data_IF_020548469869
#
_entry.id   IF_020548469869
#
_cell.length_a   1.000
_cell.length_b   1.000
_cell.length_c   1.000
_cell.angle_alpha   90.00
_cell.angle_beta   90.00
_cell.angle_gamma   90.00
#
_symmetry.space_group_name_H-M   'P 1'
#
loop_
_entity.id
_entity.type
_entity.pdbx_description
1 polymer ?
#
# COMPACT_ATOMS: atom_id res chain seq x y z
N UNK A 1 -6.84 -13.20 -7.84
CA UNK A 1 -5.93 -12.41 -7.41
C UNK A 1 -5.76 -12.66 -6.05
N UNK A 2 -4.35 -12.54 -5.43
CA UNK A 2 -3.44 -12.83 -4.01
C UNK A 2 -2.92 -11.30 -4.32
N UNK A 3 -3.50 -10.36 -3.50
CA UNK A 3 -3.17 -9.29 -3.45
C UNK A 3 -2.25 -9.52 -1.84
N UNK A 4 -0.93 -8.57 -1.88
CA UNK A 4 0.15 -9.04 -0.57
C UNK A 4 -0.45 -8.98 0.54
N UNK A 5 0.75 -9.60 1.67
CA UNK A 5 0.36 -9.71 2.87
C UNK A 5 -0.62 -8.64 3.49
N UNK A 6 -1.41 -8.84 4.72
CA UNK A 6 -2.21 -8.02 5.18
C UNK A 6 -1.59 -7.25 6.53
N UNK A 7 -1.45 -6.02 6.34
CA UNK A 7 -0.64 -5.18 6.72
C UNK A 7 -1.40 -5.02 8.61
N UNK A 8 -2.16 -4.36 8.69
CA UNK A 8 -3.05 -4.23 9.61
C UNK A 8 -4.27 -4.67 9.68
N UNK A 9 -4.96 -5.41 10.90
CA UNK A 9 -6.08 -6.29 11.12
C UNK A 9 -6.86 -5.65 12.89
N UNK A 10 -8.02 -5.03 12.54
CA UNK A 10 -8.72 -4.20 13.69
C UNK A 10 -7.64 -3.11 14.19
N UNK A 11 -6.88 -2.13 13.69
CA UNK A 11 -5.73 -1.56 14.25
C UNK A 11 -5.06 -2.03 14.62
N UNK A 12 -4.43 -3.01 14.56
CA UNK A 12 -2.97 -3.56 15.07
C UNK A 12 -2.53 -4.37 13.89
N UNK A 13 -1.08 -4.35 14.07
CA UNK A 13 -0.17 -4.50 12.87
C UNK A 13 -0.75 -5.92 12.69
N UNK A 14 -0.04 -6.81 11.77
CA UNK A 14 0.16 -7.93 11.82
C UNK A 14 1.16 -9.28 12.23
N UNK A 15 1.25 -9.40 12.97
CA UNK A 15 2.56 -10.43 13.80
C UNK A 15 3.14 -11.17 12.85
N UNK A 16 2.56 -11.52 11.36
CA UNK A 16 3.16 -12.59 10.45
C UNK A 16 3.70 -11.89 9.59
N UNK A 17 4.22 -10.29 9.35
CA UNK A 17 4.59 -9.48 8.76
C UNK A 17 5.97 -10.10 9.62
N UNK A 18 6.42 -10.41 10.62
CA UNK A 18 7.57 -10.11 11.23
C UNK A 18 8.43 -11.84 11.06
N UNK A 19 7.59 -12.69 9.83
CA UNK A 19 8.02 -13.71 10.09
C UNK A 19 9.43 -13.04 8.80
N UNK A 20 10.49 -13.18 8.39
CA UNK A 20 11.95 -13.10 7.48
C UNK A 20 11.31 -13.68 6.03
N UNK A 21 10.59 -13.23 5.13
CA UNK A 21 10.28 -13.35 3.99
C UNK A 21 11.15 -12.60 3.30
N UNK A 22 12.08 -12.55 1.92
CA UNK A 22 12.96 -11.66 1.35
C UNK A 22 12.47 -10.83 0.79
N UNK A 23 11.10 -10.24 0.22
CA UNK A 23 10.37 -9.31 -0.12
C UNK A 23 10.19 -8.15 0.79
N UNK A 24 9.55 -8.59 1.75
CA UNK A 24 8.72 -7.99 3.14
C UNK A 24 10.10 -6.92 3.84
N UNK A 25 11.22 -7.06 3.63
CA UNK A 25 12.24 -6.46 4.65
C UNK A 25 13.01 -5.40 3.56
N UNK A 26 12.94 -5.59 2.42
CA UNK A 26 13.58 -4.77 0.73
C UNK A 26 12.68 -3.58 1.06
N UNK A 27 13.20 -2.09 1.35
CA UNK A 27 11.91 -0.92 0.93
C UNK A 27 12.17 -1.00 -0.39
N UNK A 28 10.81 -0.74 -0.91
CA UNK A 28 10.50 -0.08 -2.02
C UNK A 28 8.90 0.41 -2.09
N UNK A 29 8.80 1.49 -3.29
CA UNK A 29 7.36 2.12 -3.33
C UNK A 29 6.19 1.23 -2.86
N UNK A 30 5.33 1.39 -2.30
CA UNK A 30 4.22 0.80 -1.83
C UNK A 30 2.89 1.25 -2.56
N UNK A 31 1.89 0.36 -3.18
CA UNK A 31 0.58 0.50 -2.97
C UNK A 31 -0.14 -0.23 -2.32
N UNK A 32 -1.59 0.10 -1.66
CA UNK A 32 -2.34 -0.29 -0.70
C UNK A 32 -3.95 -0.18 -0.59
N UNK A 33 -4.19 -1.23 -0.16
CA UNK A 33 -5.99 -0.45 0.04
C UNK A 33 -6.06 -0.74 1.80
N UNK A 34 -6.44 0.55 2.32
CA UNK A 34 -6.70 0.50 3.55
C UNK A 34 -8.01 1.22 4.07
N UNK A 35 -8.39 1.14 5.34
CA UNK A 35 -9.73 1.33 5.81
C UNK A 35 -9.45 1.98 7.44
N UNK A 36 -10.11 3.36 7.05
CA UNK A 36 -9.86 4.06 8.14
C UNK A 36 -11.69 4.45 8.28
N UNK A 37 -12.13 3.89 9.61
CA UNK A 37 -13.71 3.81 9.86
C UNK A 37 -14.38 3.33 8.95
N UNK A 38 -15.32 4.26 8.64
CA UNK A 38 -16.14 3.41 6.91
C UNK A 38 -15.55 3.89 6.15
N UNK A 39 -14.85 4.47 5.75
CA UNK A 39 -13.67 5.07 4.14
C UNK A 39 -12.92 4.28 3.84
N UNK A 40 -12.77 3.32 2.82
CA UNK A 40 -11.98 2.64 2.23
C UNK A 40 -10.97 3.92 1.20
N UNK A 41 -9.44 3.81 0.70
CA UNK A 41 -8.54 5.00 0.87
C UNK A 41 -7.56 3.76 -0.47
N UNK A 42 -7.22 3.95 -1.17
CA UNK A 42 -6.03 3.54 -2.20
C UNK A 42 -4.67 4.39 -1.72
N UNK A 43 -3.88 4.74 -1.34
CA UNK A 43 -2.85 4.80 -0.35
C UNK A 43 -1.52 4.16 -1.14
N UNK A 44 -0.95 5.76 -1.74
CA UNK A 44 0.22 4.92 -2.49
C UNK A 44 1.93 6.04 -1.59
N UNK A 45 2.62 4.71 -1.08
CA UNK A 45 4.06 5.34 -0.40
C UNK A 45 4.87 5.43 -1.77
N UNK A 46 5.21 7.05 -2.13
CA UNK A 46 6.53 7.22 -3.06
C UNK A 46 7.75 7.08 -2.49
N UNK A 47 8.06 7.14 -1.37
CA UNK A 47 9.46 6.64 -0.48
C UNK A 47 9.14 5.24 -0.10
N UNK A 48 10.50 5.00 -0.68
CA UNK A 48 11.05 3.48 -0.54
C UNK A 48 10.53 2.83 1.43
N UNK A 49 9.80 1.63 1.02
CA UNK A 49 9.34 1.56 2.29
C UNK A 49 9.38 -0.27 2.46
N UNK A 50 9.48 -0.58 3.52
CA UNK A 50 9.24 -2.01 4.10
C UNK A 50 7.85 -2.22 4.40
N UNK A 51 7.60 -3.28 4.50
CA UNK A 51 6.03 -3.62 5.21
C UNK A 51 5.69 -3.23 6.44
N UNK A 52 6.93 -3.24 7.43
CA UNK A 52 6.86 -2.85 8.36
C UNK A 52 6.88 -1.88 9.11
N UNK A 53 7.54 -1.02 8.27
CA UNK A 53 7.88 0.02 8.11
C UNK A 53 6.47 1.35 8.01
N UNK A 54 5.77 0.40 6.81
CA UNK A 54 4.24 0.89 6.10
C UNK A 54 3.12 0.53 7.80
N UNK A 55 3.53 -0.40 8.18
CA UNK A 55 2.34 -0.89 8.79
C UNK A 55 2.81 -0.21 9.77
N UNK A 56 3.84 0.67 10.33
CA UNK A 56 4.00 1.11 11.78
C UNK A 56 3.10 2.88 11.21
N UNK A 57 3.73 3.13 9.59
CA UNK A 57 2.98 4.35 9.42
C UNK A 57 1.25 4.39 9.69
N UNK A 58 0.88 3.14 8.92
CA UNK A 58 -0.44 3.25 9.10
C UNK A 58 -0.74 3.47 10.60
N UNK A 59 -0.59 2.75 11.63
CA UNK A 59 -1.05 3.31 13.17
C UNK A 59 -0.83 4.34 13.62
N UNK A 60 0.08 5.07 13.06
CA UNK A 60 0.09 6.60 13.16
C UNK A 60 -1.46 7.16 12.88
N UNK A 61 -1.71 6.65 11.59
CA UNK A 61 -2.86 6.98 10.75
C UNK A 61 -4.63 6.91 11.31
N UNK A 62 -4.01 5.89 12.75
CA UNK A 62 -5.57 5.35 12.60
C UNK A 62 -5.89 4.45 11.79
N UNK A 63 -5.19 3.98 11.10
CA UNK A 63 -5.84 2.80 9.89
C UNK A 63 -6.35 1.64 10.21
N UNK A 64 -7.49 0.81 10.02
CA UNK A 64 -8.31 -0.23 11.12
C UNK A 64 -7.73 -1.53 9.89
N UNK A 65 -7.56 -1.54 8.80
CA UNK A 65 -7.79 -2.51 8.39
C UNK A 65 -6.70 -2.26 6.79
N UNK A 66 -5.72 -2.62 6.53
CA UNK A 66 -4.85 -2.70 5.43
C UNK A 66 -4.54 -4.23 4.88
N UNK A 67 -4.25 -3.69 3.16
CA UNK A 67 -3.97 -5.04 2.54
C UNK A 67 -2.82 -4.42 1.57
N UNK A 68 -1.48 -4.98 1.40
CA UNK A 68 -0.59 -4.15 0.57
C UNK A 68 -0.91 -5.10 -0.87
N UNK A 69 -1.25 -4.48 -1.44
CA UNK A 69 -1.25 -4.65 -2.81
C UNK A 69 0.28 -4.66 -3.93
N UNK A 70 0.34 -4.96 -5.35
CA UNK A 70 1.85 -5.17 -5.67
C UNK A 70 2.51 -3.19 -5.79
N UNK A 71 3.72 -3.67 -5.38
CA UNK A 71 4.48 -2.38 -5.43
C UNK A 71 6.64 -2.91 -5.80
N UNK A 72 6.86 -2.09 -5.50
CA UNK A 72 8.20 -1.67 -6.17
C UNK A 72 8.05 -0.87 -7.65
N UNK A 73 8.70 -1.69 -8.34
CA UNK A 73 8.81 -0.71 -10.21
C UNK A 73 7.28 -0.28 -10.43
N UNK A 74 6.55 -1.61 -9.94
CA UNK A 74 4.90 -1.31 -10.42
C UNK A 74 4.14 -0.91 -9.29
N UNK A 75 4.64 0.02 -8.60
CA UNK A 75 3.78 1.33 -7.74
C UNK A 75 3.50 2.31 -9.00
N UNK A 76 2.21 2.81 -9.43
CA UNK A 76 1.69 3.97 -10.15
C UNK A 76 0.71 4.09 -9.59
N UNK A 77 0.22 5.61 -9.77
CA UNK A 77 -0.86 6.10 -9.75
C UNK A 77 -0.85 7.47 -10.78
N UNK A 78 -2.13 7.53 -11.43
CA UNK A 78 -2.82 8.73 -12.58
C UNK A 78 -3.95 9.03 -12.11
N UNK A 79 -4.13 9.97 -12.11
CA UNK A 79 -5.27 11.02 -11.50
C UNK A 79 -5.70 12.19 -12.76
N UNK A 80 -7.14 11.80 -13.68
CA UNK A 80 -7.27 13.60 -14.11
C UNK A 80 -7.01 14.54 -13.55
N UNK A 81 -7.13 14.14 -12.23
CA UNK A 81 -7.39 15.92 -11.17
C UNK A 81 -6.19 16.00 -10.73
N UNK A 82 -5.27 17.50 -11.47
CA UNK A 82 -4.19 18.12 -11.31
C UNK A 82 -3.64 18.24 -9.77
N UNK A 83 -4.02 18.04 -9.00
CA UNK A 83 -3.85 18.14 -7.37
C UNK A 83 -3.52 17.13 -7.14
N UNK A 84 -3.56 16.25 -7.62
CA UNK A 84 -3.30 14.18 -7.11
C UNK A 84 -1.75 14.14 -8.18
N UNK A 85 -0.80 14.37 -7.93
CA UNK A 85 0.61 13.93 -8.16
C UNK A 85 0.79 12.63 -8.74
N UNK A 86 1.04 12.61 -10.30
CA UNK A 86 0.99 11.27 -10.58
C UNK A 86 2.35 10.73 -10.48
N UNK A 87 2.35 9.13 -10.63
CA UNK A 87 3.79 8.35 -10.35
C UNK A 87 3.76 7.27 -11.15
N UNK A 88 5.39 7.53 -11.33
CA UNK A 88 5.44 5.93 -12.96
C UNK A 88 4.41 5.63 -13.46
N UNK A 89 3.91 7.12 -14.33
CA UNK A 89 2.69 6.64 -15.19
C UNK A 89 2.87 5.55 -16.68
N UNK A 90 4.65 5.70 -16.87
CA UNK A 90 4.99 4.84 -17.97
C UNK A 90 4.93 3.31 -17.57
N UNK A 91 4.85 2.79 -16.51
CA UNK A 91 4.46 1.58 -16.28
C UNK A 91 3.32 0.91 -16.51
N UNK A 92 3.35 -0.03 -17.78
CA UNK A 92 1.92 -0.92 -17.56
C UNK A 92 1.74 -2.33 -16.64
N UNK A 93 0.63 -1.97 -16.06
CA UNK A 93 0.64 -2.72 -14.77
C UNK A 93 -0.78 -3.18 -15.52
N UNK A 94 -0.68 -4.88 -15.43
CA UNK A 94 -1.72 -6.09 -15.00
C UNK A 94 -2.73 -5.33 -14.74
N UNK A 95 -3.11 -4.63 -13.29
CA UNK A 95 -4.16 -4.49 -12.69
C UNK A 95 -4.11 -3.59 -12.19
N UNK A 96 -5.45 -2.13 -12.22
CA UNK A 96 -5.51 -0.98 -11.90
C UNK A 96 -6.89 -1.20 -10.93
N UNK A 97 -7.08 -0.12 -9.89
CA UNK A 97 -7.66 0.06 -9.02
C UNK A 97 -8.25 1.18 -9.50
N UNK A 98 -9.80 2.02 -9.68
CA UNK A 98 -10.55 3.28 -10.71
C UNK A 98 -11.42 3.54 -9.61
N UNK A 99 -11.22 4.88 -9.17
CA UNK A 99 -12.10 4.95 -8.46
C UNK A 99 -13.31 5.94 -9.24
N UNK A 100 -14.52 6.28 -9.36
CA UNK A 100 -15.34 7.01 -10.41
C UNK A 100 -16.06 8.18 -9.74
#
# INVERSE_FOLDING_TARGET
FNAGPRLIKGGKKNNDLTQSISHRNTPHPRTLVAQKGTKSLIVVFRNNLTLDEVADELLKLDIQNAVNLDGGPSTSISSSDRRVLNFNEQEKLPILFCIK
#
